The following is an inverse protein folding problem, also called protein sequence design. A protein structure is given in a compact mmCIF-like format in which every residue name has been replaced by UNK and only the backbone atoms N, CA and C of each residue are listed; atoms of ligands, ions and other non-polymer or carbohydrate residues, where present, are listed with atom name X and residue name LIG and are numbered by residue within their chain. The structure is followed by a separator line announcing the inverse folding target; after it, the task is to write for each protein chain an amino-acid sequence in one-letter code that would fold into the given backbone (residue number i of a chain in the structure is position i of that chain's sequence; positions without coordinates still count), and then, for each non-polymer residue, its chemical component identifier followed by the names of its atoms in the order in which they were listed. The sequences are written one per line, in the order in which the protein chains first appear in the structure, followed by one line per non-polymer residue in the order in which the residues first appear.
data_IF_759138077829
#
_entry.id   IF_759138077829
#
_cell.length_a   1.000
_cell.length_b   1.000
_cell.length_c   1.000
_cell.angle_alpha   90.00
_cell.angle_beta   90.00
_cell.angle_gamma   90.00
#
_symmetry.space_group_name_H-M   'P 1'
#
loop_
_entity.id
_entity.type
_entity.pdbx_description
1 polymer ?
#
# COMPACT_ATOMS: atom_id res chain seq x y z
N UNK A 1 -2.87 -4.69 -0.18
CA UNK A 1 -1.28 -4.06 -0.45
C UNK A 1 -0.62 -4.59 0.12
N UNK A 2 0.82 -5.08 -0.79
CA UNK A 2 1.77 -5.79 -0.79
C UNK A 2 3.27 -5.31 -0.45
N UNK A 3 3.63 -5.05 0.49
CA UNK A 3 4.81 -3.04 0.34
C UNK A 3 6.09 -4.37 0.02
N UNK A 4 6.13 -5.50 -0.67
CA UNK A 4 7.42 -6.17 -1.40
C UNK A 4 6.95 -5.66 -2.87
N UNK A 5 5.93 -5.47 -3.29
CA UNK A 5 5.72 -5.80 -4.47
C UNK A 5 5.38 -4.13 -4.99
N UNK A 6 5.67 -3.13 -4.45
CA UNK A 6 5.56 -1.68 -4.25
C UNK A 6 6.76 -1.35 -4.12
N UNK A 7 7.62 -1.78 -3.39
CA UNK A 7 8.91 -1.71 -3.73
C UNK A 7 9.44 -2.46 -4.98
N UNK A 8 9.58 -3.03 -5.30
CA UNK A 8 9.97 -4.09 -6.52
C UNK A 8 9.22 -2.82 -7.93
N UNK A 9 8.32 -2.75 -7.65
CA UNK A 9 7.44 -1.43 -8.96
C UNK A 9 7.97 -0.44 -8.86
N UNK A 10 8.71 0.11 -7.72
CA UNK A 10 9.67 1.52 -7.62
C UNK A 10 11.17 1.69 -7.78
N UNK A 11 11.33 0.57 -8.47
CA UNK A 11 12.96 0.09 -8.72
C UNK A 11 13.44 -0.63 -7.72
N UNK A 12 13.17 -0.78 -6.44
CA UNK A 12 13.73 -1.62 -5.56
C UNK A 12 14.16 -3.29 -5.41
N UNK A 13 15.53 -3.28 -5.37
CA UNK A 13 15.88 -4.94 -4.97
C UNK A 13 15.63 -5.51 -3.86
N UNK A 14 14.72 -6.58 -3.57
CA UNK A 14 14.72 -7.36 -2.56
C UNK A 14 15.77 -8.44 -2.85
N UNK A 15 16.31 -8.55 -1.40
CA UNK A 15 16.91 -10.07 -1.12
C UNK A 15 17.11 -10.59 0.33
N UNK A 16 16.37 -11.75 0.12
CA UNK A 16 15.98 -12.73 0.93
C UNK A 16 18.14 -13.23 1.88
N UNK A 17 17.80 -12.41 2.79
CA UNK A 17 19.35 -12.35 3.52
C UNK A 17 19.14 -14.43 4.55
N UNK A 18 17.81 -14.56 5.40
CA UNK A 18 18.39 -15.43 6.11
C UNK A 18 16.77 -15.66 6.67
N UNK A 19 16.36 -16.78 7.06
CA UNK A 19 15.17 -17.21 7.29
C UNK A 19 15.62 -18.10 8.70
N UNK A 20 14.97 -17.28 9.81
CA UNK A 20 15.24 -17.91 11.41
C UNK A 20 13.55 -18.28 11.85
N UNK A 21 13.24 -19.62 12.17
CA UNK A 21 12.09 -19.88 12.05
C UNK A 21 10.92 -19.83 10.91
N UNK A 22 10.20 -19.04 11.20
CA UNK A 22 8.76 -18.45 10.44
C UNK A 22 9.31 -17.32 9.93
N UNK A 23 10.40 -16.15 10.64
CA UNK A 23 10.61 -14.70 10.23
C UNK A 23 11.58 -14.93 8.88
N UNK A 24 11.36 -14.42 8.34
CA UNK A 24 12.11 -13.80 7.05
C UNK A 24 12.99 -12.30 7.19
N UNK A 25 14.53 -12.53 7.34
CA UNK A 25 15.01 -11.00 6.95
C UNK A 25 15.43 -10.98 5.56
N UNK A 26 15.14 -9.78 4.95
CA UNK A 26 15.01 -9.20 3.80
C UNK A 26 15.70 -7.63 3.64
N UNK A 27 17.01 -7.60 2.84
CA UNK A 27 17.72 -6.31 2.26
C UNK A 27 16.85 -5.77 1.18
N UNK A 28 16.74 -4.37 1.25
CA UNK A 28 16.27 -3.72 0.31
C UNK A 28 17.07 -3.08 -0.70
N UNK A 29 17.33 -2.69 -1.56
CA UNK A 29 18.65 -1.74 -2.43
C UNK A 29 18.24 -1.33 -3.49
N UNK A 30 18.71 -0.05 -3.86
CA UNK A 30 18.14 0.81 -4.51
C UNK A 30 18.58 1.99 -4.70
N UNK A 31 18.26 3.09 -5.69
CA UNK A 31 18.90 4.48 -5.72
C UNK A 31 17.88 4.90 -5.13
N UNK A 32 18.06 6.59 -4.68
CA UNK A 32 17.68 7.09 -3.75
C UNK A 32 16.49 7.57 -4.86
N UNK A 33 16.09 7.78 -5.89
CA UNK A 33 15.13 8.08 -6.42
C UNK A 33 14.09 6.82 -6.49
N UNK A 34 14.43 5.46 -6.55
CA UNK A 34 13.63 4.65 -6.41
C UNK A 34 13.04 4.56 -5.13
N UNK A 35 13.32 4.78 -3.61
CA UNK A 35 12.83 5.26 -2.63
C UNK A 35 11.70 6.32 -2.96
N UNK A 36 12.11 7.28 -3.45
CA UNK A 36 11.23 8.52 -3.69
C UNK A 36 9.99 8.14 -4.58
N UNK A 37 10.23 7.39 -5.10
CA UNK A 37 8.95 6.39 -5.77
C UNK A 37 8.23 5.65 -4.82
N UNK A 38 8.64 5.18 -4.40
CA UNK A 38 7.99 4.44 -3.37
C UNK A 38 7.77 4.61 -2.40
N UNK A 39 7.61 5.99 -1.65
CA UNK A 39 7.42 7.18 -0.64
C UNK A 39 5.98 7.45 -1.30
N UNK A 40 6.53 7.70 -2.39
CA UNK A 40 5.16 8.29 -3.19
C UNK A 40 4.02 7.46 -3.58
N UNK A 41 4.59 6.32 -3.75
CA UNK A 41 3.54 5.41 -3.86
C UNK A 41 2.80 4.81 -2.47
N UNK A 42 3.77 4.67 -1.72
CA UNK A 42 2.83 4.53 -0.51
C UNK A 42 1.59 5.60 0.25
N UNK A 43 1.88 6.80 -0.08
CA UNK A 43 1.07 8.07 0.37
C UNK A 43 0.05 8.38 -0.64
N UNK A 44 -0.02 7.75 -2.10
CA UNK A 44 -1.16 7.65 -2.96
C UNK A 44 -1.62 6.21 -2.35
N UNK A 45 -1.64 5.07 -2.02
CA UNK A 45 -2.25 4.05 -1.57
C UNK A 45 -3.33 4.39 -0.10
N UNK A 46 -2.38 5.39 0.87
CA UNK A 46 -3.31 5.58 2.31
C UNK A 46 -4.01 6.60 1.74
N UNK A 47 -4.11 7.53 0.85
CA UNK A 47 -5.09 8.70 0.57
C UNK A 47 -5.92 8.05 -0.50
N UNK A 48 -5.63 7.11 -1.16
CA UNK A 48 -6.88 6.50 -1.86
C UNK A 48 -7.97 5.58 -0.84
N UNK A 49 -7.30 4.85 0.07
CA UNK A 49 -7.41 3.98 0.91
C UNK A 49 -8.40 5.11 2.14
N UNK A 50 -8.32 6.03 2.10
CA UNK A 50 -8.87 6.67 3.18
C UNK A 50 -10.02 7.53 2.17
N UNK A 51 -9.88 8.33 1.11
CA UNK A 51 -10.90 8.33 -0.07
C UNK A 51 -12.16 7.32 0.18
N UNK A 52 -11.79 5.77 -0.04
CA UNK A 52 -12.59 4.92 -0.48
C UNK A 52 -13.38 4.67 0.90
N UNK A 53 -12.75 5.23 2.13
CA UNK A 53 -13.57 4.42 3.41
C UNK A 53 -14.57 5.94 3.25
N UNK A 54 -14.47 7.12 3.07
CA UNK A 54 -15.34 8.35 3.22
C UNK A 54 -16.66 7.93 1.96
N UNK A 55 -16.60 7.49 1.19
CA UNK A 55 -17.75 7.20 0.35
C UNK A 55 -18.76 6.25 0.75
N UNK A 56 -17.92 5.29 1.11
CA UNK A 56 -19.34 3.93 1.66
C UNK A 56 -20.36 4.69 2.83
N UNK A 57 -19.83 5.58 2.95
CA UNK A 57 -20.75 6.25 4.62
C UNK A 57 -22.28 7.03 3.72
N UNK A 58 -22.09 7.67 2.49
CA UNK A 58 -23.23 8.51 1.93
C UNK A 58 -24.09 7.59 1.00
N UNK A 59 -24.40 6.55 0.69
CA UNK A 59 -25.03 5.71 -0.32
C UNK A 59 -26.32 5.18 0.59
N UNK A 60 -26.79 5.18 1.78
CA UNK A 60 -27.53 4.58 2.72
C UNK A 60 -28.48 5.51 3.19
N UNK A 61 -28.85 6.30 2.58
CA UNK A 61 -30.26 7.59 3.20
C UNK A 61 -31.40 8.31 2.19
N UNK A 62 -31.42 7.10 1.26
CA UNK A 62 -32.52 7.57 -0.11
C UNK A 62 -33.40 6.37 -0.27
N UNK A 63 -33.81 5.63 0.75
CA UNK A 63 -34.73 4.98 0.51
C UNK A 63 -35.87 4.30 1.68
N UNK A 64 -36.40 5.23 2.17
CA UNK A 64 -37.67 5.52 2.61
C UNK A 64 -38.56 6.41 2.95
N UNK A 65 -39.47 6.63 1.94
CA UNK A 65 -40.78 7.63 1.92
C UNK A 65 -41.58 6.98 1.13
N UNK A 66 -42.34 6.35 1.60
CA UNK A 66 -43.60 5.60 1.23
C UNK A 66 -43.96 4.66 2.50
N UNK A 67 -45.18 4.96 3.37
CA UNK A 67 -46.72 5.23 3.01
C UNK A 67 -47.45 5.89 4.20
#
# INVERSE_FOLDING_TARGET
MDIIDMARASGLTIILDGRIGREEYRSVCGSVSALERFAETLQQCAANQYCGAAHRSSGDASFRRAS
#
